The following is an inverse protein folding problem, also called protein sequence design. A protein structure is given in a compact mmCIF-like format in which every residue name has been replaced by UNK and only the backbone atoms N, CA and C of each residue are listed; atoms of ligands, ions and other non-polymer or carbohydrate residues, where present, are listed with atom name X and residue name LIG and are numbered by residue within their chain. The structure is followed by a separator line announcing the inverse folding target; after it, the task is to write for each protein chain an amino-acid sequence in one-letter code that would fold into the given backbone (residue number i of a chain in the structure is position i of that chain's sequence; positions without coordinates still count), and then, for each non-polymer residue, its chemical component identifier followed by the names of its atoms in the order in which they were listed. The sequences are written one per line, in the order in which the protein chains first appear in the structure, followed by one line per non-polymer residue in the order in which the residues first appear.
data_IF_208177125404
#
_entry.id   IF_208177125404
#
_cell.length_a   1.000
_cell.length_b   1.000
_cell.length_c   1.000
_cell.angle_alpha   90.00
_cell.angle_beta   90.00
_cell.angle_gamma   90.00
#
_symmetry.space_group_name_H-M   'P 1'
#
loop_
_entity.id
_entity.type
_entity.pdbx_description
1 polymer ?
#
# COMPACT_ATOMS: atom_id res chain seq x y z
N UNK A 1 -26.32 -1.20 -28.19
CA UNK A 1 -25.91 -1.76 -26.98
C UNK A 1 -25.55 -1.08 -25.90
N UNK A 2 -26.27 -0.35 -24.81
CA UNK A 2 -26.07 0.36 -23.86
C UNK A 2 -25.48 -0.59 -22.78
N UNK A 3 -24.31 -0.60 -22.18
CA UNK A 3 -23.77 -1.47 -21.30
C UNK A 3 -24.32 -1.06 -20.15
N UNK A 4 -25.28 -1.66 -19.88
CA UNK A 4 -25.90 -1.35 -17.81
C UNK A 4 -24.16 -1.44 -16.98
N UNK A 5 -23.97 -0.46 -16.99
CA UNK A 5 -22.94 -0.10 -15.37
C UNK A 5 -24.10 -0.17 -14.13
N UNK A 6 -24.07 -1.25 -13.75
CA UNK A 6 -24.40 -1.77 -12.51
C UNK A 6 -23.97 -0.81 -11.58
N UNK A 7 -23.88 -0.06 -11.47
CA UNK A 7 -23.58 0.83 -10.07
C UNK A 7 -24.09 0.56 -8.95
N UNK A 8 -23.75 -0.44 -8.29
CA UNK A 8 -23.79 -0.75 -6.86
C UNK A 8 -23.49 0.09 -5.97
N UNK A 9 -24.51 1.17 -6.00
CA UNK A 9 -23.92 2.15 -4.88
C UNK A 9 -23.55 1.58 -2.93
N UNK A 10 -24.12 0.58 -2.86
CA UNK A 10 -23.82 -0.33 -1.31
C UNK A 10 -22.19 -0.49 -1.39
N UNK A 11 -21.68 -1.02 -2.86
CA UNK A 11 -20.60 -1.80 -3.05
C UNK A 11 -19.14 -0.62 -2.68
N UNK A 12 -19.93 0.22 -3.37
CA UNK A 12 -18.74 1.65 -3.53
C UNK A 12 -18.66 2.18 -1.93
N UNK A 13 -19.78 2.25 -1.33
CA UNK A 13 -19.55 3.14 0.00
C UNK A 13 -18.89 2.14 1.14
N UNK A 14 -18.92 0.17 0.80
CA UNK A 14 -18.33 -0.20 1.59
C UNK A 14 -17.43 -0.39 1.19
N UNK A 15 -16.61 -0.18 0.21
CA UNK A 15 -14.86 0.07 -0.17
C UNK A 15 -14.22 1.19 0.64
N UNK A 16 -14.92 2.15 0.71
CA UNK A 16 -14.56 3.51 1.26
C UNK A 16 -14.36 3.41 2.79
N UNK A 17 -15.26 2.36 2.84
CA UNK A 17 -15.05 2.06 4.88
C UNK A 17 -14.09 0.85 5.12
N UNK A 18 -14.08 0.50 4.19
CA UNK A 18 -12.98 -0.99 4.38
C UNK A 18 -12.04 -1.05 3.80
N UNK A 19 -11.38 0.05 3.15
CA UNK A 19 -9.63 0.78 2.61
C UNK A 19 -9.22 1.09 3.61
N UNK A 20 -10.02 2.10 4.70
CA UNK A 20 -9.56 2.69 5.69
C UNK A 20 -9.11 1.70 6.89
N UNK A 21 -9.63 0.64 7.11
CA UNK A 21 -9.64 -0.07 8.23
C UNK A 21 -8.15 -1.05 7.61
N UNK A 22 -8.80 -1.66 6.21
CA UNK A 22 -7.37 -2.82 5.82
C UNK A 22 -5.72 -1.60 5.42
N UNK A 23 -6.09 -0.91 5.61
CA UNK A 23 -4.94 0.00 5.57
C UNK A 23 -4.01 -0.07 6.73
N UNK A 24 -4.98 0.37 7.53
CA UNK A 24 -4.24 0.72 9.14
C UNK A 24 -3.93 -0.50 9.86
N UNK A 25 -4.33 -1.96 9.03
CA UNK A 25 -4.61 -3.08 9.90
C UNK A 25 -3.40 -3.43 9.16
N UNK A 26 -2.90 -3.39 7.79
CA UNK A 26 -1.24 -3.49 6.86
C UNK A 26 -0.34 -2.69 7.62
N UNK A 27 -0.44 -1.60 8.03
CA UNK A 27 0.55 -0.58 8.91
C UNK A 27 0.61 -1.07 10.29
N UNK A 28 -0.25 -2.05 10.99
CA UNK A 28 -0.14 -2.55 12.40
C UNK A 28 0.65 -3.95 12.16
N UNK A 29 0.24 -4.32 10.94
CA UNK A 29 1.18 -5.59 11.07
C UNK A 29 2.62 -5.55 10.40
N UNK A 30 2.95 -4.65 9.29
CA UNK A 30 4.02 -4.25 8.74
C UNK A 30 4.84 -3.44 10.16
N UNK A 31 4.16 -2.45 10.89
CA UNK A 31 4.84 -2.04 12.04
C UNK A 31 5.26 -3.00 13.19
N UNK A 32 4.57 -4.14 13.28
CA UNK A 32 4.94 -4.90 14.32
C UNK A 32 6.05 -6.01 13.81
N UNK A 33 6.03 -6.06 12.49
CA UNK A 33 7.01 -6.92 12.09
C UNK A 33 8.31 -6.17 12.45
N UNK A 34 7.89 -4.92 11.75
CA UNK A 34 9.67 -4.06 11.92
C UNK A 34 10.02 -4.10 13.87
N UNK A 35 9.09 -3.79 14.83
CA UNK A 35 9.05 -3.84 15.96
C UNK A 35 9.87 -5.54 16.73
N UNK A 36 9.15 -6.03 16.28
CA UNK A 36 9.32 -7.67 16.04
C UNK A 36 11.06 -7.86 15.85
N UNK A 37 11.39 -7.58 14.97
CA UNK A 37 12.77 -7.68 13.77
C UNK A 37 14.00 -6.67 14.91
N UNK A 38 13.31 -5.49 15.11
CA UNK A 38 14.46 -4.55 16.45
C UNK A 38 14.41 -5.41 17.27
N UNK A 39 13.62 -6.04 17.93
CA UNK A 39 13.54 -6.48 19.66
C UNK A 39 14.31 -8.02 19.75
N UNK A 40 14.48 -8.61 18.57
CA UNK A 40 14.87 -9.87 18.24
C UNK A 40 16.74 -9.79 18.46
N UNK A 41 17.01 -8.57 17.87
CA UNK A 41 18.49 -8.57 17.17
C UNK A 41 18.62 -9.57 16.10
N UNK A 42 19.89 -9.71 16.53
CA UNK A 42 20.17 -11.14 15.38
C UNK A 42 19.78 -12.34 15.08
N UNK A 43 18.85 -12.02 15.96
CA UNK A 43 17.93 -14.11 16.18
C UNK A 43 17.37 -13.60 14.53
N UNK A 44 16.34 -15.04 14.28
CA UNK A 44 15.65 -14.99 12.72
C UNK A 44 14.52 -14.69 13.80
N UNK A 45 13.30 -13.74 12.42
CA UNK A 45 11.97 -14.24 13.41
C UNK A 45 11.16 -15.90 12.60
N UNK A 46 10.35 -15.96 13.23
CA UNK A 46 9.46 -16.92 12.27
C UNK A 46 9.19 -17.17 11.31
N UNK A 47 9.32 -17.56 10.57
CA UNK A 47 8.96 -18.26 9.06
C UNK A 47 7.70 -17.57 8.94
N UNK A 48 6.29 -18.09 9.96
CA UNK A 48 4.74 -17.65 9.49
C UNK A 48 5.01 -16.16 9.74
N UNK A 49 5.53 -15.36 10.62
CA UNK A 49 5.58 -13.80 10.43
C UNK A 49 6.41 -13.51 9.39
N UNK A 50 7.45 -14.30 9.06
CA UNK A 50 8.02 -13.84 7.49
C UNK A 50 6.98 -13.53 6.35
N UNK A 51 6.53 -15.21 6.29
CA UNK A 51 5.33 -15.31 5.11
C UNK A 51 4.10 -14.03 5.38
N UNK A 52 3.43 -13.64 6.65
CA UNK A 52 2.84 -12.77 6.88
C UNK A 52 3.15 -11.85 6.08
N UNK A 53 4.16 -10.97 6.12
CA UNK A 53 4.41 -9.64 6.18
C UNK A 53 4.53 -9.92 3.88
N UNK A 54 5.47 -11.00 4.09
CA UNK A 54 6.16 -11.17 2.48
C UNK A 54 4.66 -11.39 1.91
N UNK A 55 3.31 -11.73 2.45
CA UNK A 55 2.18 -11.89 1.58
C UNK A 55 1.20 -10.74 1.90
N UNK A 56 0.97 -9.84 2.68
CA UNK A 56 0.45 -8.33 2.93
C UNK A 56 1.13 -7.54 1.72
N UNK A 57 2.40 -7.18 1.62
CA UNK A 57 3.21 -6.88 0.66
C UNK A 57 3.23 -6.79 -0.65
N UNK A 58 3.07 -8.29 -0.73
CA UNK A 58 2.38 -8.83 -2.78
C UNK A 58 1.13 -7.92 -2.58
N UNK A 59 -0.06 -8.02 -1.55
CA UNK A 59 -1.00 -8.14 -1.96
C UNK A 59 -1.24 -6.67 -2.10
N UNK A 60 -0.50 -6.03 -1.28
CA UNK A 60 -0.74 -4.62 -1.14
C UNK A 60 0.41 -4.21 -2.86
N UNK A 61 1.08 -4.48 -3.16
CA UNK A 61 0.93 -4.23 -5.06
C UNK A 61 0.38 -4.67 -6.09
N UNK A 62 -0.60 -5.65 -5.98
CA UNK A 62 -1.74 -5.77 -6.54
C UNK A 62 -2.95 -5.24 -6.28
N UNK A 63 -3.29 -4.62 -5.13
CA UNK A 63 -4.60 -4.05 -4.81
C UNK A 63 -4.54 -2.91 -5.54
N UNK A 64 -5.54 -2.50 -6.63
CA UNK A 64 -5.72 -1.66 -7.25
C UNK A 64 -7.29 -1.20 -6.99
N UNK A 65 -7.55 0.30 -6.57
CA UNK A 65 -8.92 0.76 -6.19
C UNK A 65 -9.20 1.91 -7.51
N UNK A 66 -10.80 1.95 -7.42
CA UNK A 66 -11.81 2.44 -8.07
C UNK A 66 -11.57 4.13 -7.27
N UNK A 67 -11.26 5.35 -8.34
CA UNK A 67 -11.58 6.39 -8.19
C UNK A 67 -12.12 7.34 -6.42
N UNK A 68 -13.40 6.51 -6.66
CA UNK A 68 -14.11 6.67 -5.70
C UNK A 68 -13.64 6.28 -4.16
N UNK A 69 -13.28 5.05 -3.78
CA UNK A 69 -12.10 4.51 -2.91
C UNK A 69 -11.05 5.08 -2.74
N UNK A 70 -10.93 5.36 -3.54
CA UNK A 70 -8.75 5.75 -3.59
C UNK A 70 -9.26 7.44 -3.22
N UNK A 71 -10.48 8.14 -3.33
CA UNK A 71 -10.51 9.68 -2.96
C UNK A 71 -10.86 9.17 -1.33
N UNK A 72 -11.47 8.19 -0.92
CA UNK A 72 -11.82 8.23 0.52
C UNK A 72 -10.98 7.71 1.64
N UNK A 73 -9.12 7.99 0.80
CA UNK A 73 -8.04 7.56 1.70
C UNK A 73 -7.70 8.53 2.23
N UNK A 74 -7.43 8.80 3.46
CA UNK A 74 -7.00 10.00 4.45
C UNK A 74 -5.32 10.18 3.72
N UNK A 75 -5.32 10.85 2.79
CA UNK A 75 -3.65 10.86 1.97
C UNK A 75 -3.68 12.71 1.97
N UNK A 76 -2.95 13.45 2.30
CA UNK A 76 -2.34 14.69 2.51
C UNK A 76 -2.77 15.39 1.18
N UNK A 77 -3.51 16.28 1.40
CA UNK A 77 -4.18 16.98 -0.09
C UNK A 77 -3.26 16.87 -1.48
N UNK A 78 -2.25 17.77 -1.31
CA UNK A 78 -1.37 17.89 -2.02
C UNK A 78 -0.83 16.27 -2.74
N UNK A 79 -0.71 15.45 -1.78
CA UNK A 79 -0.66 13.66 -2.72
C UNK A 79 -1.78 13.91 -3.67
N UNK A 80 -2.89 13.75 -3.21
CA UNK A 80 -4.19 13.72 -3.80
C UNK A 80 -4.29 14.62 -5.24
N UNK A 81 -4.07 15.57 -5.31
CA UNK A 81 -3.70 16.55 -6.13
C UNK A 81 -2.66 16.05 -7.46
N UNK A 82 -1.28 15.59 -6.64
CA UNK A 82 -0.17 15.09 -7.22
C UNK A 82 -0.93 14.13 -8.33
N UNK A 83 -1.71 13.09 -7.69
CA UNK A 83 -2.40 11.97 -8.01
C UNK A 83 -3.37 12.06 -9.44
N UNK A 84 -3.86 12.98 -9.04
CA UNK A 84 -5.27 13.45 -9.84
C UNK A 84 -4.04 14.25 -11.15
N UNK A 85 -3.55 14.93 -11.06
CA UNK A 85 -2.49 15.45 -12.49
C UNK A 85 -1.98 14.50 -13.16
N UNK A 86 -1.75 13.06 -12.40
CA UNK A 86 -0.61 12.50 -13.15
C UNK A 86 -1.98 11.25 -13.42
N UNK A 87 -3.00 11.08 -13.25
CA UNK A 87 -4.51 10.65 -13.78
C UNK A 87 -4.48 9.15 -13.01
N UNK A 88 -3.75 8.85 -11.94
CA UNK A 88 -2.87 7.71 -11.42
C UNK A 88 -3.47 7.57 -10.08
N UNK A 89 -4.34 6.66 -9.44
CA UNK A 89 -5.03 6.44 -8.14
C UNK A 89 -5.24 5.40 -8.08
N UNK A 90 -4.95 4.19 -8.81
CA UNK A 90 -5.67 3.22 -8.65
C UNK A 90 -4.11 2.26 -7.24
N UNK A 91 -3.11 3.15 -6.85
CA UNK A 91 -2.38 2.64 -5.75
C UNK A 91 -2.22 3.46 -4.84
N UNK A 92 -3.62 4.57 -4.55
CA UNK A 92 -3.15 5.72 -3.57
C UNK A 92 -3.11 5.14 -2.21
N UNK A 93 -3.48 3.76 -2.07
CA UNK A 93 -3.46 3.61 -0.83
C UNK A 93 -2.08 3.28 -0.26
N UNK A 94 -0.88 3.22 -1.20
CA UNK A 94 0.14 2.66 -0.97
C UNK A 94 1.49 4.17 -0.28
N UNK A 95 0.51 5.20 -0.51
CA UNK A 95 0.74 6.60 -0.71
C UNK A 95 0.89 6.51 1.19
N UNK A 96 -0.63 5.62 1.75
CA UNK A 96 -0.96 6.32 3.04
C UNK A 96 -0.17 5.32 4.25
N UNK A 97 0.85 4.18 3.67
CA UNK A 97 2.01 3.27 4.23
C UNK A 97 3.50 3.66 3.66
N UNK A 98 3.14 4.87 3.24
CA UNK A 98 4.94 5.49 2.66
C UNK A 98 5.68 5.68 3.88
N UNK A 99 4.95 6.30 5.13
CA UNK A 99 6.12 5.84 6.63
C UNK A 99 6.75 4.26 6.78
N UNK A 100 5.96 3.71 6.97
CA UNK A 100 5.94 2.43 7.51
C UNK A 100 7.03 1.91 6.09
N UNK A 101 6.91 1.95 4.99
CA UNK A 101 7.84 1.13 4.00
C UNK A 101 9.16 2.31 3.84
N UNK A 102 9.31 3.14 4.43
CA UNK A 102 10.37 3.71 4.47
C UNK A 102 11.50 3.49 5.33
N UNK A 103 10.55 2.67 6.54
CA UNK A 103 11.25 2.17 7.84
C UNK A 103 12.06 0.94 7.25
N UNK A 104 10.97 0.18 6.53
CA UNK A 104 11.13 -1.77 5.93
C UNK A 104 12.03 -1.80 4.88
N UNK A 105 12.26 -0.47 4.61
CA UNK A 105 13.80 -0.57 3.68
C UNK A 105 15.17 -1.23 3.90
N UNK A 106 15.30 -0.57 5.11
CA UNK A 106 16.25 -1.51 6.16
C UNK A 106 16.18 -2.63 6.80
N UNK A 107 14.87 -3.20 6.72
CA UNK A 107 14.54 -4.53 7.10
C UNK A 107 15.72 -5.87 6.97
N UNK A 108 16.02 -6.73 7.85
CA UNK A 108 17.38 -7.03 7.74
C UNK A 108 17.02 -8.62 6.76
N UNK A 109 15.20 -8.96 6.72
CA UNK A 109 15.00 -9.82 5.83
C UNK A 109 14.93 -9.67 4.31
N UNK A 110 15.66 -9.93 3.44
CA UNK A 110 15.77 -9.74 2.26
C UNK A 110 14.73 -10.12 1.17
N UNK A 111 13.77 -10.87 1.46
CA UNK A 111 12.57 -10.75 0.68
C UNK A 111 11.07 -9.20 0.84
N UNK A 112 11.41 -9.30 2.18
CA UNK A 112 10.87 -7.84 2.61
C UNK A 112 11.37 -7.00 2.01
N UNK A 113 12.62 -6.22 1.70
CA UNK A 113 13.26 -5.79 1.46
C UNK A 113 12.97 -5.60 0.09
N UNK A 114 13.29 -6.64 -0.98
CA UNK A 114 13.06 -6.54 -2.28
C UNK A 114 11.50 -5.60 -2.55
N UNK A 115 10.08 -6.59 -1.80
CA UNK A 115 8.89 -5.94 -2.25
C UNK A 115 8.69 -5.06 -1.66
N UNK A 116 9.25 -4.37 -1.01
CA UNK A 116 9.27 -2.78 -0.31
C UNK A 116 9.54 -1.86 -1.51
N UNK A 117 10.71 -2.10 -2.06
CA UNK A 117 11.53 -1.50 -3.34
C UNK A 117 10.83 -1.77 -4.41
N UNK A 118 9.99 -2.49 -4.47
CA UNK A 118 8.58 -2.91 -5.43
C UNK A 118 7.94 -1.96 -5.39
N UNK A 119 7.42 -1.48 -3.69
CA UNK A 119 6.32 -0.45 -3.86
C UNK A 119 6.87 0.81 -3.66
N UNK A 120 7.96 1.06 -3.43
CA UNK A 120 8.13 2.02 -3.49
C UNK A 120 8.40 2.78 -5.12
N UNK A 121 8.72 1.31 -5.97
CA UNK A 121 8.77 2.19 -7.15
C UNK A 121 7.64 1.83 -7.89
N UNK A 122 6.04 1.99 -7.53
CA UNK A 122 5.06 1.53 -7.79
C UNK A 122 4.46 3.13 -6.64
N UNK A 123 4.73 3.45 -6.19
CA UNK A 123 4.40 5.11 -5.53
C UNK A 123 5.47 5.92 -6.67
N UNK A 124 6.41 6.12 -6.69
CA UNK A 124 7.37 6.96 -7.66
C UNK A 124 6.49 7.00 -9.14
N UNK A 125 6.07 5.45 -9.43
CA UNK A 125 5.05 5.27 -10.67
C UNK A 125 3.86 6.33 -11.08
N UNK A 126 3.15 6.44 -10.06
CA UNK A 126 1.55 6.67 -9.32
C UNK A 126 1.91 8.52 -9.41
N UNK A 127 3.10 8.88 -8.64
CA UNK A 127 3.43 10.36 -8.69
C UNK A 127 4.40 10.56 -10.12
N UNK A 128 4.50 9.75 -10.65
CA UNK A 128 5.02 10.70 -12.04
C UNK A 128 6.33 10.90 -12.14
N UNK A 129 6.73 10.48 -11.06
CA UNK A 129 8.14 10.34 -10.67
C UNK A 129 9.24 9.72 -11.35
N UNK A 130 8.85 8.66 -11.78
CA UNK A 130 10.01 7.66 -12.80
C UNK A 130 10.73 8.50 -13.22
N UNK A 131 11.71 8.14 -13.78
CA UNK A 131 12.76 9.13 -14.81
C UNK A 131 12.26 8.86 -16.41
N UNK A 132 12.12 9.03 -16.99
CA UNK A 132 11.97 9.21 -18.48
C UNK A 132 13.12 8.43 -19.04
N UNK A 133 12.94 7.07 -19.22
CA UNK A 133 14.43 6.76 -20.06
C UNK A 133 14.57 7.00 -21.65
#
# INVERSE_FOLDING_TARGET
CILKTSSYPAVSETSKVSISILTKRCEVILGQFLADENDLGDRPLPSVRIEETVCVLQELARLILDIETANALNIPLYLKDALRENQSHGRAHLLSLLPTFSELVVSREPRVRELVQVLLRLISSELGLQRLT
#
